data_IF_184942851407
#
_entry.id   IF_184942851407
#
_cell.length_a   1.000
_cell.length_b   1.000
_cell.length_c   1.000
_cell.angle_alpha   90.00
_cell.angle_beta   90.00
_cell.angle_gamma   90.00
#
_symmetry.space_group_name_H-M   'P 1'
#
loop_
_entity.id
_entity.type
_entity.pdbx_description
1 polymer ?
#
# COMPACT_ATOMS: atom_id res chain seq x y z
N UNK A 1 26.88 0.77 4.47
CA UNK A 1 26.65 -0.35 3.94
C UNK A 1 25.63 -0.01 2.86
N UNK A 2 25.65 -0.81 1.68
CA UNK A 2 25.22 -0.51 0.29
C UNK A 2 23.83 -1.19 0.02
N UNK A 3 23.20 -0.25 -0.33
CA UNK A 3 21.14 -0.84 -0.80
C UNK A 3 21.31 -2.24 -0.78
N UNK A 4 21.97 -3.26 -1.68
CA UNK A 4 22.40 -4.75 -1.93
C UNK A 4 23.05 -5.42 -0.85
N UNK A 5 23.71 -4.58 0.00
CA UNK A 5 24.20 -5.55 1.42
C UNK A 5 23.03 -5.46 2.61
N UNK A 6 21.99 -4.30 2.50
CA UNK A 6 20.90 -4.10 3.37
C UNK A 6 20.10 -5.01 2.73
N UNK A 7 19.49 -5.20 1.83
CA UNK A 7 19.13 -6.02 1.18
C UNK A 7 19.40 -7.59 1.54
N UNK A 8 20.41 -8.04 1.58
CA UNK A 8 21.50 -9.27 1.58
C UNK A 8 20.63 -9.60 3.12
N UNK A 9 20.96 -8.80 3.95
CA UNK A 9 20.94 -9.16 5.32
C UNK A 9 20.00 -8.94 5.50
N UNK A 10 18.88 -8.53 5.07
CA UNK A 10 17.21 -8.35 5.63
C UNK A 10 16.67 -9.85 5.21
N UNK A 11 16.84 -10.08 3.78
CA UNK A 11 16.53 -11.42 3.26
C UNK A 11 17.22 -12.56 4.06
N UNK A 12 18.39 -12.56 5.02
CA UNK A 12 18.86 -13.94 5.27
C UNK A 12 18.41 -13.60 6.62
N UNK A 13 18.33 -12.86 7.40
CA UNK A 13 17.23 -12.22 8.34
C UNK A 13 15.92 -13.02 8.68
N UNK A 14 15.79 -12.76 7.22
CA UNK A 14 13.44 -13.50 7.85
C UNK A 14 13.94 -14.82 6.74
N UNK A 15 14.55 -15.61 6.50
CA UNK A 15 15.01 -16.63 5.72
C UNK A 15 13.81 -16.28 4.07
N UNK A 16 14.08 -15.45 3.44
CA UNK A 16 13.41 -15.00 2.33
C UNK A 16 14.50 -15.68 1.30
N UNK A 17 13.76 -15.92 -0.02
CA UNK A 17 14.94 -16.49 -1.19
C UNK A 17 14.77 -14.94 -1.99
N UNK A 18 15.92 -15.11 -2.12
CA UNK A 18 16.23 -13.87 -3.95
C UNK A 18 14.90 -14.02 -4.98
N UNK A 19 14.02 -12.87 -5.58
CA UNK A 19 13.87 -13.05 -6.81
C UNK A 19 14.30 -12.50 -7.84
N UNK A 20 14.25 -12.44 -8.89
CA UNK A 20 14.88 -12.08 -9.85
C UNK A 20 14.52 -10.82 -10.35
N UNK A 21 13.06 -10.56 -9.94
CA UNK A 21 13.00 -9.26 -10.19
C UNK A 21 13.30 -8.38 -9.31
N UNK A 22 13.30 -8.64 -7.92
CA UNK A 22 14.03 -7.64 -6.74
C UNK A 22 15.30 -7.69 -7.09
N UNK A 23 15.84 -9.23 -7.30
CA UNK A 23 17.67 -8.28 -7.76
C UNK A 23 17.37 -7.17 -8.75
N UNK A 24 17.30 -7.46 -9.85
CA UNK A 24 17.40 -6.25 -10.66
C UNK A 24 16.82 -5.35 -10.75
N UNK A 25 15.67 -4.57 -9.64
CA UNK A 25 15.41 -3.72 -8.83
C UNK A 25 16.39 -3.09 -8.18
N UNK A 26 16.48 -3.95 -6.62
CA UNK A 26 17.82 -3.61 -5.88
C UNK A 26 19.23 -3.39 -6.79
N UNK A 27 19.78 -3.83 -7.71
CA UNK A 27 21.34 -3.63 -8.77
C UNK A 27 20.80 -2.23 -8.83
N UNK A 28 19.80 -2.36 -9.86
CA UNK A 28 19.38 -0.69 -10.32
C UNK A 28 19.90 0.83 -9.08
N UNK A 29 18.83 0.01 -8.27
CA UNK A 29 18.94 1.12 -6.82
C UNK A 29 20.17 1.73 -6.49
N UNK A 30 21.19 0.12 -6.37
CA UNK A 30 22.56 -0.06 -5.91
C UNK A 30 23.29 0.79 -7.07
N UNK A 31 23.43 0.99 -8.37
CA UNK A 31 23.49 1.68 -9.26
C UNK A 31 23.07 3.34 -9.17
N UNK A 32 21.84 3.57 -8.94
CA UNK A 32 21.49 4.85 -8.51
C UNK A 32 21.93 5.57 -7.65
N UNK A 33 22.75 4.86 -6.19
CA UNK A 33 23.25 4.94 -4.65
C UNK A 33 24.61 5.43 -5.47
N UNK A 34 25.74 4.59 -5.97
CA UNK A 34 26.97 4.42 -6.43
C UNK A 34 26.77 6.12 -7.78
N UNK A 35 26.16 6.49 -8.50
CA UNK A 35 26.26 7.43 -9.30
C UNK A 35 25.98 8.35 -8.49
N UNK A 36 25.12 8.92 -7.21
CA UNK A 36 24.93 9.92 -6.31
C UNK A 36 26.49 9.89 -5.23
N UNK A 37 26.88 9.06 -5.22
CA UNK A 37 28.46 9.22 -4.62
C UNK A 37 29.26 9.90 -5.39
N UNK A 38 29.51 9.45 -7.22
CA UNK A 38 30.31 9.89 -7.83
C UNK A 38 30.29 11.45 -7.99
N UNK A 39 28.79 11.74 -8.00
CA UNK A 39 27.83 13.00 -8.39
C UNK A 39 28.82 14.18 -6.62
N UNK A 40 28.39 13.54 -5.35
CA UNK A 40 28.84 14.04 -4.57
C UNK A 40 30.76 14.28 -5.08
N UNK A 41 31.45 13.64 -5.34
CA UNK A 41 32.90 13.34 -5.69
C UNK A 41 33.06 14.51 -5.96
N UNK A 42 32.04 14.96 -7.49
CA UNK A 42 32.76 15.67 -8.56
C UNK A 42 32.35 16.89 -8.36
N UNK A 43 31.25 17.03 -7.32
CA UNK A 43 31.10 18.15 -6.79
C UNK A 43 30.85 18.61 -4.91
N UNK A 44 32.55 18.32 -4.77
CA UNK A 44 32.86 17.97 -3.50
C UNK A 44 33.23 18.87 -2.47
N UNK A 45 33.67 20.52 -3.19
CA UNK A 45 33.36 21.53 -2.23
C UNK A 45 33.40 22.67 -3.28
N UNK A 46 32.69 23.79 -2.78
CA UNK A 46 32.42 25.26 -3.68
C UNK A 46 32.74 25.77 -4.38
N UNK A 47 34.05 25.21 -5.36
CA UNK A 47 34.47 26.04 -6.61
C UNK A 47 34.06 24.64 -7.59
N UNK A 48 33.94 23.72 -7.37
CA UNK A 48 33.54 22.54 -8.14
C UNK A 48 32.49 22.73 -7.92
N UNK A 49 31.07 22.61 -7.07
CA UNK A 49 29.69 23.05 -7.29
C UNK A 49 29.59 24.19 -8.47
N UNK A 50 30.21 25.28 -8.27
CA UNK A 50 29.88 26.39 -9.55
C UNK A 50 30.48 25.78 -10.80
N UNK A 51 31.62 25.26 -11.29
CA UNK A 51 32.42 25.16 -12.24
C UNK A 51 31.51 23.79 -12.95
N UNK A 52 31.43 22.80 -12.16
CA UNK A 52 30.74 21.55 -12.74
C UNK A 52 29.49 21.21 -12.23
N UNK A 53 28.76 20.61 -12.99
CA UNK A 53 27.32 20.12 -13.21
C UNK A 53 27.30 19.06 -13.93
N UNK A 54 27.27 18.14 -13.34
CA UNK A 54 27.39 16.74 -13.77
C UNK A 54 25.88 16.64 -14.04
N UNK A 55 25.00 15.32 -14.98
CA UNK A 55 24.29 14.82 -14.99
C UNK A 55 23.44 14.49 -13.78
N UNK A 56 22.36 14.55 -12.96
CA UNK A 56 21.99 13.81 -11.97
C UNK A 56 21.53 12.62 -12.31
N UNK A 57 21.52 11.67 -11.40
CA UNK A 57 21.81 10.29 -12.01
C UNK A 57 20.22 9.94 -11.96
N UNK A 58 19.80 9.30 -12.55
CA UNK A 58 18.19 8.80 -13.30
C UNK A 58 17.64 7.88 -11.87
N UNK A 59 16.19 8.46 -11.61
CA UNK A 59 15.96 8.32 -10.40
C UNK A 59 15.00 6.76 -11.05
N UNK A 60 14.31 6.30 -10.03
CA UNK A 60 13.39 4.71 -10.49
C UNK A 60 12.15 4.85 -10.33
N UNK A 61 11.52 3.88 -11.14
CA UNK A 61 10.00 3.93 -10.54
C UNK A 61 9.62 2.43 -10.58
N UNK A 62 9.43 1.71 -9.35
CA UNK A 62 9.48 0.57 -9.23
C UNK A 62 7.64 -0.15 -9.32
N UNK A 63 7.76 -0.75 -10.16
CA UNK A 63 5.86 -0.76 -10.15
C UNK A 63 6.07 -2.89 -10.49
N UNK A 64 4.65 -2.72 -10.03
CA UNK A 64 3.89 -4.23 -10.08
C UNK A 64 2.91 -3.92 -8.96
N UNK A 65 2.06 -5.73 -8.58
CA UNK A 65 1.19 -6.30 -7.80
C UNK A 65 1.70 -5.71 -6.21
N UNK A 66 0.63 -6.19 -5.24
CA UNK A 66 0.49 -5.73 -4.22
C UNK A 66 1.54 -7.10 -3.27
N UNK A 67 2.15 -6.35 -2.23
CA UNK A 67 3.37 -7.77 -2.02
C UNK A 67 4.54 -7.95 -2.75
N UNK A 68 4.83 -7.70 -3.84
CA UNK A 68 6.01 -7.50 -4.58
C UNK A 68 7.40 -7.41 -3.65
N UNK A 69 7.63 -6.67 -2.87
CA UNK A 69 8.36 -5.75 -1.98
C UNK A 69 9.14 -4.68 -2.71
N UNK A 70 7.95 -3.89 -3.12
CA UNK A 70 8.85 -2.28 -3.91
C UNK A 70 9.17 -1.57 -2.50
N UNK A 71 7.87 -1.70 -1.13
CA UNK A 71 8.29 -0.64 -0.16
C UNK A 71 9.75 -0.87 0.28
N UNK A 72 9.76 -2.54 0.34
CA UNK A 72 11.13 -3.08 0.94
C UNK A 72 12.34 -2.68 0.46
N UNK A 73 12.44 -2.77 -1.01
CA UNK A 73 13.45 -2.32 -1.99
C UNK A 73 13.61 -0.91 -2.16
N UNK A 74 12.39 0.22 -1.63
CA UNK A 74 12.98 1.61 -1.49
C UNK A 74 13.27 1.52 0.14
N UNK A 75 12.74 0.71 0.87
CA UNK A 75 13.82 0.76 2.31
C UNK A 75 15.34 0.87 2.33
N UNK A 76 15.70 -0.12 1.29
CA UNK A 76 17.23 -0.72 1.45
C UNK A 76 17.58 0.84 1.13
N UNK A 77 16.83 1.10 -0.36
CA UNK A 77 17.94 2.50 -0.85
C UNK A 77 17.86 3.16 0.05
N UNK A 78 16.63 3.44 0.24
CA UNK A 78 16.82 4.90 1.20
C UNK A 78 17.61 4.92 2.53
N UNK A 79 17.79 3.91 3.09
CA UNK A 79 18.89 3.46 4.14
C UNK A 79 20.11 4.01 3.73
N UNK A 80 20.12 3.49 2.74
CA UNK A 80 21.98 3.40 1.92
C UNK A 80 21.90 4.94 1.65
N UNK A 81 21.31 5.71 0.50
CA UNK A 81 21.24 6.63 0.65
C UNK A 81 22.18 7.72 0.92
N UNK A 82 23.05 8.24 0.23
CA UNK A 82 24.58 8.84 1.65
C UNK A 82 24.02 10.77 1.06
N UNK A 83 22.55 10.59 0.33
CA UNK A 83 22.20 12.04 0.96
C UNK A 83 21.33 12.79 1.86
N UNK A 84 22.03 13.30 2.66
CA UNK A 84 21.37 14.10 4.04
C UNK A 84 19.61 14.70 3.39
N UNK A 85 19.59 15.56 2.14
CA UNK A 85 18.17 15.98 1.71
C UNK A 85 17.32 15.24 1.69
N UNK A 86 16.83 13.73 1.77
CA UNK A 86 15.75 13.22 1.51
C UNK A 86 14.50 12.83 2.30
N UNK A 87 13.30 13.04 1.94
CA UNK A 87 12.43 12.21 2.59
C UNK A 87 11.97 11.40 1.94
N UNK A 88 11.38 10.28 2.82
CA UNK A 88 10.06 8.92 2.03
C UNK A 88 8.55 10.03 2.74
N UNK A 89 7.87 9.86 1.75
CA UNK A 89 6.42 9.95 1.75
C UNK A 89 5.19 9.21 1.21
N UNK A 90 4.31 9.03 1.51
CA UNK A 90 3.32 8.40 0.63
C UNK A 90 3.11 9.43 -0.25
N UNK A 91 2.64 9.21 -1.21
CA UNK A 91 2.17 10.60 -2.40
C UNK A 91 1.02 10.85 -2.11
N UNK A 92 0.05 10.25 -1.24
CA UNK A 92 -1.40 11.24 -1.15
C UNK A 92 -1.01 12.05 0.25
N UNK A 93 -0.08 11.57 1.00
CA UNK A 93 0.22 12.92 2.09
C UNK A 93 0.72 13.97 1.39
N UNK A 94 1.74 13.74 0.69
CA UNK A 94 2.76 14.58 -0.07
C UNK A 94 1.64 15.94 -1.15
N UNK A 95 0.61 15.29 -1.79
CA UNK A 95 -0.14 15.84 -2.39
C UNK A 95 -1.35 16.70 -1.33
N UNK A 96 -1.74 16.13 -0.28
CA UNK A 96 -2.38 17.24 0.31
C UNK A 96 -1.19 17.80 1.13
N UNK A 97 -0.38 17.98 1.44
CA UNK A 97 0.53 19.45 1.54
C UNK A 97 0.97 20.42 0.69
N UNK A 98 1.00 19.67 -0.37
CA UNK A 98 1.13 20.53 -1.69
C UNK A 98 -0.17 21.34 -1.81
N UNK A 99 -0.90 20.85 -1.32
CA UNK A 99 -2.35 21.59 -1.74
C UNK A 99 -2.53 22.65 -0.35
N UNK A 100 -2.47 22.33 0.56
CA UNK A 100 -2.08 23.32 1.61
C UNK A 100 -1.03 24.39 1.59
N UNK A 101 0.02 24.41 1.20
CA UNK A 101 0.75 25.42 0.51
C UNK A 101 0.33 26.11 -0.38
N UNK A 102 -0.45 25.65 -1.20
CA UNK A 102 -0.82 25.99 -2.41
C UNK A 102 -1.51 27.43 -1.92
N UNK A 103 -3.04 26.68 -1.07
CA UNK A 103 -3.40 27.53 -0.80
C UNK A 103 -3.62 29.11 -0.29
N UNK A 104 -2.03 28.17 0.86
CA UNK A 104 -1.50 29.54 1.33
C UNK A 104 -0.58 30.77 0.92
N UNK A 105 0.03 29.73 -0.33
CA UNK A 105 0.14 30.66 -1.79
C UNK A 105 -0.68 31.54 -2.43
N UNK A 106 -1.85 31.53 -2.22
CA UNK A 106 -2.60 31.97 -3.51
C UNK A 106 -2.54 33.64 -3.76
N UNK A 107 -1.65 34.39 -3.33
CA UNK A 107 -1.72 35.70 -3.59
C UNK A 107 -0.46 35.76 -4.59
N UNK A 108 0.26 34.74 -4.53
CA UNK A 108 1.41 34.75 -5.56
C UNK A 108 1.31 34.82 -7.38
N UNK A 109 1.80 35.20 -8.25
CA UNK A 109 1.74 34.95 -9.80
C UNK A 109 1.83 33.83 -10.10
N UNK A 110 2.55 33.27 -9.25
CA UNK A 110 3.24 31.58 -9.35
C UNK A 110 3.30 30.77 -8.52
N UNK A 111 2.25 30.31 -7.31
CA UNK A 111 2.69 29.69 -6.46
C UNK A 111 3.29 28.54 -6.25
N UNK A 112 2.90 27.34 -7.80
CA UNK A 112 3.34 26.42 -7.80
C UNK A 112 4.79 26.13 -8.02
N UNK A 113 5.49 27.30 -8.91
CA UNK A 113 7.01 27.65 -9.05
C UNK A 113 7.58 27.72 -7.65
N UNK A 114 6.95 28.66 -6.93
CA UNK A 114 7.78 28.97 -5.62
C UNK A 114 7.28 27.96 -4.45
N UNK A 115 6.23 27.13 -4.92
CA UNK A 115 6.47 26.04 -4.18
C UNK A 115 7.73 24.91 -4.11
N UNK A 116 6.99 24.71 -5.47
CA UNK A 116 8.66 23.81 -6.31
C UNK A 116 9.64 24.33 -6.15
N UNK A 117 10.06 25.45 -5.79
CA UNK A 117 11.58 25.69 -5.40
C UNK A 117 11.49 25.71 -3.97
N UNK A 118 10.67 25.82 -2.94
CA UNK A 118 10.79 25.24 -1.83
C UNK A 118 10.86 24.12 -1.08
N UNK A 119 10.39 22.98 -2.04
CA UNK A 119 10.45 21.53 -1.88
C UNK A 119 12.00 21.08 -2.20
N UNK A 120 12.24 22.13 -3.06
CA UNK A 120 13.53 21.55 -3.94
C UNK A 120 15.03 21.87 -2.95
N UNK A 121 14.72 23.35 -2.16
CA UNK A 121 15.67 23.89 -1.55
C UNK A 121 15.57 22.94 0.21
N UNK A 122 14.74 21.96 0.52
CA UNK A 122 14.39 21.28 1.59
C UNK A 122 15.00 19.55 1.27
N UNK A 123 14.91 18.87 0.02
CA UNK A 123 15.13 17.72 -0.48
C UNK A 123 15.98 17.38 -2.05
N UNK A 124 16.51 17.07 -1.85
CA UNK A 124 17.50 16.43 -3.06
C UNK A 124 16.84 15.14 -3.47
N UNK A 125 16.30 14.38 -2.59
CA UNK A 125 16.10 12.75 -3.12
C UNK A 125 14.56 12.88 -2.47
N UNK A 126 13.52 12.56 -3.60
CA UNK A 126 12.14 12.60 -2.71
C UNK A 126 11.66 10.87 -3.19
N UNK A 127 11.60 9.93 -2.34
CA UNK A 127 11.17 8.25 -1.89
C UNK A 127 9.61 8.33 -1.99
N UNK A 128 8.61 8.24 -3.18
CA UNK A 128 7.31 8.41 -2.89
C UNK A 128 6.55 6.90 -2.59
N UNK A 129 6.33 6.73 -1.69
CA UNK A 129 5.45 5.23 -1.66
C UNK A 129 3.78 5.20 -2.16
N UNK A 130 3.48 4.26 -2.44
CA UNK A 130 2.39 4.13 -2.90
C UNK A 130 2.09 5.27 -4.01
N UNK A 131 2.66 5.41 -5.58
CA UNK A 131 2.09 6.49 -6.24
C UNK A 131 0.95 6.08 -7.09
N UNK A 132 0.13 6.89 -6.87
CA UNK A 132 -1.21 6.76 -7.56
C UNK A 132 -2.05 8.03 -7.81
N UNK A 133 -2.83 8.15 -8.39
CA UNK A 133 -3.27 9.67 -8.62
C UNK A 133 -4.82 9.00 -8.91
N UNK A 134 -5.49 9.75 -7.90
CA UNK A 134 -7.20 9.30 -7.71
C UNK A 134 -7.99 10.45 -7.85
N UNK A 135 -7.39 11.60 -7.82
CA UNK A 135 -8.23 12.93 -8.28
C UNK A 135 -7.46 14.22 -9.30
N UNK A 136 -8.81 14.70 -10.44
CA UNK A 136 -8.24 15.13 -10.98
C UNK A 136 -7.54 16.57 -10.58
N UNK A 137 -7.86 16.94 -9.57
CA UNK A 137 -7.12 18.63 -8.85
C UNK A 137 -5.31 17.91 -8.53
N UNK A 138 -4.87 16.61 -8.47
CA UNK A 138 -3.54 16.31 -8.16
C UNK A 138 -3.26 15.95 -9.85
N UNK A 139 -4.41 15.35 -10.84
CA UNK A 139 -3.88 15.44 -12.23
C UNK A 139 -3.04 16.73 -12.66
N UNK A 140 -3.66 17.96 -12.74
CA UNK A 140 -3.94 18.90 -13.04
C UNK A 140 -2.24 19.52 -12.98
N UNK A 141 -2.35 19.76 -11.68
CA UNK A 141 -0.98 20.28 -10.93
C UNK A 141 0.32 19.27 -11.77
N UNK A 142 0.43 18.24 -11.06
CA UNK A 142 1.43 17.19 -10.77
C UNK A 142 2.28 17.17 -12.02
N UNK A 143 1.77 17.86 -13.49
CA UNK A 143 3.08 17.88 -14.59
C UNK A 143 3.83 19.29 -13.90
N UNK A 144 3.60 20.22 -13.71
CA UNK A 144 3.88 21.27 -13.82
C UNK A 144 5.00 21.00 -12.59
N UNK A 145 4.05 20.25 -11.38
CA UNK A 145 5.00 20.46 -9.72
C UNK A 145 6.47 19.26 -10.35
N UNK A 146 6.55 18.33 -10.65
CA UNK A 146 7.11 17.02 -11.36
C UNK A 146 8.72 17.81 -12.09
N UNK A 147 7.64 18.84 -13.46
CA UNK A 147 8.67 19.16 -14.42
C UNK A 147 10.26 20.20 -13.42
N UNK A 148 9.30 21.46 -12.52
CA UNK A 148 9.90 22.32 -11.60
C UNK A 148 10.88 21.89 -10.82
N UNK A 149 10.17 20.46 -10.18
CA UNK A 149 11.19 20.19 -9.30
C UNK A 149 12.18 18.76 -10.07
N UNK A 150 12.39 18.05 -11.16
CA UNK A 150 12.98 17.82 -12.15
C UNK A 150 14.08 19.26 -12.57
N UNK A 151 13.69 19.97 -12.78
CA UNK A 151 14.35 21.22 -13.48
C UNK A 151 15.16 21.67 -12.37
N UNK A 152 14.76 21.54 -10.80
CA UNK A 152 15.89 22.04 -9.45
C UNK A 152 16.69 21.00 -8.89
N UNK A 153 16.15 20.06 -9.78
CA UNK A 153 17.53 18.79 -9.99
C UNK A 153 16.85 18.06 -8.34
N UNK A 154 15.85 17.70 -8.19
CA UNK A 154 15.26 16.81 -7.47
C UNK A 154 15.26 15.52 -8.20
N UNK A 155 15.51 14.49 -7.13
CA UNK A 155 15.71 12.94 -8.07
C UNK A 155 14.32 11.78 -7.43
N UNK A 156 13.82 11.35 -8.09
CA UNK A 156 12.87 10.14 -7.31
C UNK A 156 12.76 9.03 -7.51
N UNK A 157 12.79 8.63 -6.67
CA UNK A 157 12.24 7.26 -6.38
C UNK A 157 10.87 7.01 -6.10
N UNK A 158 10.35 6.27 -6.78
CA UNK A 158 8.40 5.48 -6.39
C UNK A 158 8.34 4.39 -6.88
N UNK A 159 7.66 3.82 -5.63
CA UNK A 159 6.41 2.66 -5.97
C UNK A 159 5.43 2.87 -6.36
N UNK A 160 4.75 1.94 -7.08
CA UNK A 160 3.45 1.88 -7.63
C UNK A 160 2.69 0.58 -7.78
N UNK A 161 1.60 0.30 -7.64
CA UNK A 161 0.99 -0.79 -8.39
C UNK A 161 0.52 -0.73 -10.06
N UNK A 162 0.64 0.33 -10.29
CA UNK A 162 0.40 0.26 -11.61
C UNK A 162 1.77 0.91 -12.87
N UNK A 163 1.93 0.70 -13.86
CA UNK A 163 3.28 1.37 -14.71
C UNK A 163 2.32 2.48 -14.95
N UNK A 164 3.41 3.36 -15.06
CA UNK A 164 3.11 4.42 -15.58
C UNK A 164 2.04 5.09 -16.38
N UNK A 165 2.17 4.35 -17.76
CA UNK A 165 0.91 4.77 -18.92
C UNK A 165 -0.32 4.13 -18.17
N UNK A 166 -0.31 3.23 -16.87
CA UNK A 166 -1.86 2.82 -16.58
C UNK A 166 -2.54 3.67 -14.97
N UNK A 167 -1.32 4.84 -15.09
CA UNK A 167 -2.01 5.90 -14.29
C UNK A 167 -3.21 6.51 -14.56
N UNK A 168 -3.98 6.38 -13.51
CA UNK A 168 -5.52 6.95 -13.84
C UNK A 168 -6.08 6.85 -15.06
N UNK A 169 -6.54 5.49 -15.12
CA UNK A 169 -7.32 5.03 -16.73
C UNK A 169 -8.22 5.49 -17.26
N UNK A 170 -9.31 5.64 -16.64
CA UNK A 170 -10.57 6.16 -16.69
C UNK A 170 -10.90 7.18 -15.99
N UNK A 171 -9.86 7.87 -15.53
CA UNK A 171 -10.13 9.42 -14.94
C UNK A 171 -10.46 10.87 -15.49
N UNK A 172 -11.13 11.25 -15.40
CA UNK A 172 -11.74 12.67 -16.12
C UNK A 172 -10.87 13.79 -16.18
N UNK A 173 -10.51 13.95 -17.73
CA UNK A 173 -9.64 14.39 -18.23
C UNK A 173 -8.05 14.02 -18.24
N UNK A 174 -8.11 12.70 -18.39
CA UNK A 174 -6.60 12.01 -18.43
C UNK A 174 -5.71 12.22 -18.96
N UNK A 175 -6.10 13.12 -20.50
CA UNK A 175 -5.18 14.00 -20.84
C UNK A 175 -4.30 15.19 -20.75
N UNK A 176 -5.06 15.51 -19.40
CA UNK A 176 -3.69 16.45 -18.98
C UNK A 176 -2.68 15.79 -18.09
N UNK A 177 -3.26 14.95 -17.35
CA UNK A 177 -2.00 13.63 -16.83
C UNK A 177 -0.93 13.29 -17.88
N UNK A 178 -0.79 12.94 -19.45
CA UNK A 178 -0.30 12.45 -19.83
C UNK A 178 1.12 13.03 -20.02
N UNK A 179 1.26 14.26 -19.79
CA UNK A 179 2.38 15.04 -19.84
C UNK A 179 2.93 14.63 -18.64
N UNK A 180 2.66 14.16 -17.54
CA UNK A 180 3.21 13.84 -16.38
C UNK A 180 3.69 12.50 -16.45
N UNK A 181 2.78 11.44 -17.28
CA UNK A 181 2.84 10.34 -17.65
C UNK A 181 4.61 10.55 -18.67
N UNK A 182 4.89 11.04 -19.40
CA UNK A 182 5.75 10.88 -20.34
C UNK A 182 6.86 11.40 -19.60
N UNK A 183 6.82 12.39 -18.80
CA UNK A 183 7.91 12.85 -17.65
C UNK A 183 8.70 11.88 -17.10
N UNK A 184 7.71 10.98 -16.31
CA UNK A 184 7.91 9.98 -15.44
C UNK A 184 9.27 9.08 -16.44
N UNK A 185 8.11 8.57 -17.26
CA UNK A 185 8.97 7.49 -18.53
C UNK A 185 10.51 8.29 -18.79
N UNK A 186 10.70 9.60 -19.23
CA UNK A 186 12.18 10.16 -19.69
C UNK A 186 12.71 10.10 -18.51
N UNK A 187 12.49 10.27 -16.94
CA UNK A 187 13.27 11.29 -15.99
C UNK A 187 13.85 9.45 -15.47
N UNK A 188 12.93 8.83 -15.35
CA UNK A 188 13.31 7.65 -14.42
C UNK A 188 13.21 6.04 -15.26
N UNK A 189 13.70 5.39 -14.28
CA UNK A 189 13.75 3.60 -15.07
C UNK A 189 12.85 3.03 -14.32
N UNK A 190 11.36 2.59 -15.57
CA UNK A 190 10.53 2.00 -14.93
C UNK A 190 10.89 0.24 -14.67
N UNK A 191 10.59 -0.32 -13.69
CA UNK A 191 10.97 -1.47 -13.71
C UNK A 191 9.96 -2.55 -12.81
N UNK A 192 9.71 -3.25 -13.73
CA UNK A 192 8.35 -4.33 -13.11
C UNK A 192 9.19 -5.26 -12.18
N UNK A 193 8.52 -5.17 -10.82
CA UNK A 193 8.74 -6.13 -10.13
C UNK A 193 7.75 -7.20 -9.45
N UNK A 194 6.94 -7.69 -10.66
CA UNK A 194 6.12 -8.95 -11.12
C UNK A 194 6.61 -9.82 -11.64
N UNK A 195 7.65 -9.91 -11.98
CA UNK A 195 8.31 -11.33 -12.65
C UNK A 195 8.89 -12.26 -11.61
N UNK A 196 8.60 -12.09 -10.04
CA UNK A 196 8.59 -13.31 -9.37
C UNK A 196 7.54 -13.64 -8.44
N UNK A 197 7.79 -14.41 -7.35
CA UNK A 197 7.12 -15.00 -6.46
C UNK A 197 6.35 -13.78 -5.29
N UNK A 198 5.15 -13.97 -5.32
CA UNK A 198 4.10 -13.10 -3.86
C UNK A 198 4.88 -13.81 -2.43
N UNK A 199 5.59 -13.18 -2.24
CA UNK A 199 6.22 -13.36 -0.62
C UNK A 199 4.89 -13.75 -0.08
N UNK A 200 3.89 -12.92 0.54
CA UNK A 200 2.88 -12.80 0.61
C UNK A 200 1.93 -14.05 0.23
N UNK A 201 1.88 -14.38 -0.99
CA UNK A 201 1.33 -16.00 -1.46
C UNK A 201 2.14 -16.23 -1.21
N UNK A 202 3.23 -17.21 -1.01
CA UNK A 202 3.89 -18.07 -0.05
C UNK A 202 3.76 -18.39 1.50
N UNK A 203 3.40 -17.29 1.92
CA UNK A 203 3.16 -17.34 3.08
C UNK A 203 1.41 -17.26 3.37
N UNK A 204 1.16 -17.28 2.76
CA UNK A 204 -0.37 -17.57 2.23
C UNK A 204 -0.82 -18.99 2.20
N UNK A 205 0.16 -19.66 1.20
CA UNK A 205 0.06 -20.74 0.91
C UNK A 205 -0.12 -21.82 1.64
N UNK A 206 0.71 -21.50 3.07
CA UNK A 206 1.12 -22.28 4.23
C UNK A 206 -0.56 -21.37 4.92
N UNK A 207 -1.56 -20.62 4.86
CA UNK A 207 -2.44 -20.54 5.64
C UNK A 207 -3.93 -21.26 5.01
N UNK A 208 -4.75 -21.63 6.27
CA UNK A 208 -6.35 -22.26 6.43
C UNK A 208 -6.57 -20.85 6.72
N UNK A 209 -7.56 -19.83 5.67
CA UNK A 209 -7.94 -18.72 5.75
C UNK A 209 -9.17 -19.45 6.31
N UNK A 210 -9.66 -20.49 6.85
CA UNK A 210 -10.59 -20.40 7.48
C UNK A 210 -10.60 -21.68 8.71
N UNK A 211 -10.06 -20.92 10.06
CA UNK A 211 -9.66 -21.70 11.17
C UNK A 211 -10.95 -22.27 11.87
N UNK A 212 -11.20 -23.69 12.64
CA UNK A 212 -12.08 -23.94 12.99
C UNK A 212 -11.88 -25.17 13.75
N UNK A 213 -12.33 -25.73 14.96
CA UNK A 213 -12.57 -24.94 15.64
C UNK A 213 -12.09 -23.76 16.61
N UNK A 214 -12.40 -22.69 17.21
CA UNK A 214 -11.76 -21.78 18.09
C UNK A 214 -11.49 -22.01 19.32
N UNK A 215 -10.25 -22.28 19.08
CA UNK A 215 -9.04 -23.12 20.57
C UNK A 215 -8.09 -21.81 20.81
N UNK A 216 -7.10 -22.26 21.90
CA UNK A 216 -6.06 -21.44 22.38
C UNK A 216 -5.28 -21.67 21.10
N UNK A 217 -4.90 -23.00 20.21
CA UNK A 217 -3.98 -23.16 19.23
C UNK A 217 -4.33 -22.59 18.05
N UNK A 218 -5.72 -21.87 17.60
CA UNK A 218 -6.23 -21.17 16.86
C UNK A 218 -5.96 -19.91 16.87
N UNK A 219 -5.72 -19.26 18.36
CA UNK A 219 -5.74 -18.13 18.19
C UNK A 219 -4.16 -17.97 18.40
N UNK A 220 -3.60 -18.47 18.38
CA UNK A 220 -2.01 -18.57 18.38
C UNK A 220 -1.53 -18.80 17.05
N UNK A 221 -1.90 -19.76 15.82
CA UNK A 221 -2.23 -19.51 14.58
C UNK A 221 -2.69 -18.33 13.75
N UNK A 222 -3.40 -17.55 14.31
CA UNK A 222 -3.86 -16.20 13.99
C UNK A 222 -3.08 -15.11 14.08
N UNK A 223 -2.27 -15.13 15.37
CA UNK A 223 -1.49 -14.21 16.01
C UNK A 223 0.12 -14.10 15.02
N UNK A 224 0.21 -15.90 14.89
CA UNK A 224 1.68 -16.14 13.98
C UNK A 224 1.31 -15.48 12.78
N UNK A 225 0.42 -15.72 12.12
CA UNK A 225 -0.53 -15.38 10.70
C UNK A 225 -0.52 -13.83 10.23
N UNK A 226 -0.87 -13.03 11.72
CA UNK A 226 -0.78 -11.85 11.58
C UNK A 226 0.53 -10.92 11.06
N UNK A 227 1.53 -11.59 12.35
CA UNK A 227 2.96 -11.49 12.04
C UNK A 227 3.42 -11.33 10.99
N UNK A 228 3.17 -12.63 10.14
CA UNK A 228 3.89 -13.25 9.44
C UNK A 228 3.23 -12.25 8.26
N UNK A 229 2.24 -11.40 8.08
CA UNK A 229 1.54 -10.74 7.05
C UNK A 229 2.57 -9.51 7.04
N UNK A 230 2.35 -8.61 8.34
CA UNK A 230 3.02 -7.70 8.44
C UNK A 230 4.68 -7.77 8.74
N UNK A 231 5.25 -8.78 8.47
CA UNK A 231 6.15 -8.58 8.51
C UNK A 231 7.52 -8.16 9.14
N UNK A 232 8.39 -7.28 9.16
CA UNK A 232 9.14 -6.68 10.07
C UNK A 232 8.71 -5.02 10.34
N UNK A 233 7.50 -4.93 10.16
CA UNK A 233 6.92 -3.68 10.04
C UNK A 233 6.27 -3.56 11.39
N UNK A 234 6.31 -2.04 12.63
CA UNK A 234 5.97 -2.19 13.40
C UNK A 234 4.44 -2.63 13.64
N UNK A 235 3.92 -3.44 14.18
CA UNK A 235 2.70 -3.27 14.96
C UNK A 235 2.55 -2.14 15.88
N UNK A 236 1.06 -1.42 15.18
CA UNK A 236 0.64 -0.39 16.10
C UNK A 236 0.14 -0.23 17.62
N UNK A 237 1.20 0.18 18.50
CA UNK A 237 0.57 -0.43 19.99
C UNK A 237 -0.55 -0.02 20.65
N UNK A 238 -1.23 1.08 19.96
CA UNK A 238 -2.74 0.90 20.49
C UNK A 238 -3.21 1.85 18.95
N UNK A 239 -3.61 0.73 18.41
CA UNK A 239 -4.81 0.72 17.30
C UNK A 239 -6.28 0.97 17.54
N UNK A 240 -5.93 2.62 16.69
CA UNK A 240 -7.32 3.11 16.81
C UNK A 240 -7.80 3.33 15.45
N UNK A 241 -8.72 2.92 15.31
CA UNK A 241 -9.94 3.11 13.77
C UNK A 241 -10.90 4.29 14.09
N UNK A 242 -10.71 5.30 13.51
CA UNK A 242 -11.63 6.47 13.01
C UNK A 242 -12.55 5.91 12.16
N UNK A 243 -13.86 5.26 11.68
CA UNK A 243 -14.79 5.25 11.03
C UNK A 243 -15.97 6.50 10.88
N UNK A 244 -16.56 7.26 10.29
CA UNK A 244 -17.34 7.94 9.94
C UNK A 244 -17.56 8.70 11.91
N UNK A 245 -16.77 9.22 11.93
CA UNK A 245 -16.45 9.87 13.21
C UNK A 245 -16.54 8.74 14.63
N UNK A 246 -16.67 7.84 14.43
CA UNK A 246 -16.71 6.52 15.63
C UNK A 246 -15.19 5.33 15.50
N UNK A 247 -15.08 5.79 16.79
CA UNK A 247 -13.97 4.78 17.36
C UNK A 247 -14.31 3.15 17.11
N UNK A 248 -13.40 2.41 16.31
CA UNK A 248 -13.11 1.11 16.33
C UNK A 248 -12.16 0.47 17.35
N UNK A 249 -11.54 -0.17 17.97
CA UNK A 249 -10.53 -1.01 18.54
C UNK A 249 -10.29 -2.25 17.59
N UNK A 250 -9.26 -2.46 17.09
CA UNK A 250 -9.04 -3.42 16.65
C UNK A 250 -8.06 -3.91 17.52
N UNK A 251 -8.10 -5.52 17.38
CA UNK A 251 -7.14 -6.46 18.23
C UNK A 251 -5.55 -5.83 17.65
N UNK A 252 -5.58 -5.72 16.35
CA UNK A 252 -4.18 -5.60 15.99
C UNK A 252 -4.20 -5.26 14.92
N UNK A 253 -3.33 -4.54 14.14
CA UNK A 253 -2.65 -3.59 13.00
C UNK A 253 -1.95 -3.12 12.42
N UNK A 254 -1.51 -3.18 11.55
CA UNK A 254 -0.30 -2.97 11.11
C UNK A 254 -0.24 -3.34 9.24
N UNK A 255 1.00 -2.16 8.18
CA UNK A 255 1.21 -2.60 7.35
C UNK A 255 -0.04 -3.29 6.49
N UNK A 256 -1.25 -2.62 6.55
CA UNK A 256 -2.92 -2.90 5.63
C UNK A 256 -3.43 -3.67 6.40
N UNK A 257 -3.01 -4.70 7.16
CA UNK A 257 -3.52 -5.94 7.71
C UNK A 257 -4.21 -5.41 8.95
N UNK A 258 -5.83 -5.48 9.50
CA UNK A 258 -6.28 -5.18 10.86
C UNK A 258 -7.07 -6.81 11.31
N UNK A 259 -6.69 -6.82 12.50
CA UNK A 259 -7.41 -7.52 13.04
C UNK A 259 -8.74 -7.35 13.86
N UNK A 260 -9.58 -7.80 13.74
CA UNK A 260 -10.99 -7.82 14.70
C UNK A 260 -11.36 -8.68 15.10
N UNK A 261 -12.44 -9.20 16.07
CA UNK A 261 -13.20 -9.62 17.07
C UNK A 261 -14.43 -9.57 16.17
N UNK A 262 -15.17 -10.35 16.24
CA UNK A 262 -16.55 -10.37 15.93
C UNK A 262 -17.63 -9.54 16.51
N UNK A 263 -17.36 -9.77 18.07
CA UNK A 263 -17.74 -9.07 18.30
C UNK A 263 -17.90 -7.07 18.04
N UNK A 264 -16.52 -6.73 17.88
CA UNK A 264 -16.23 -5.57 17.48
C UNK A 264 -17.24 -5.44 16.20
N UNK A 265 -17.28 -6.28 14.84
CA UNK A 265 -17.15 -6.07 14.09
C UNK A 265 -19.33 -6.04 13.67
N UNK A 266 -19.59 -7.04 14.16
CA UNK A 266 -20.83 -7.56 14.18
C UNK A 266 -21.65 -7.14 15.37
N UNK A 267 -21.31 -7.09 16.35
CA UNK A 267 -22.48 -7.25 17.34
C UNK A 267 -22.74 -5.41 17.72
N UNK A 268 -22.01 -4.95 16.92
CA UNK A 268 -22.27 -3.10 17.30
C UNK A 268 -23.68 -2.34 16.12
N UNK A 269 -23.63 -1.44 16.18
CA UNK A 269 -23.98 -0.28 15.33
C UNK A 269 -23.60 -0.53 13.83
N UNK A 270 -23.46 -1.05 12.83
CA UNK A 270 -22.39 -1.10 12.09
C UNK A 270 -23.37 -1.41 10.47
N UNK A 271 -22.63 -0.18 9.79
CA UNK A 271 -23.31 -0.21 8.25
C UNK A 271 -22.28 -0.84 7.19
N UNK A 272 -22.70 -1.02 6.33
CA UNK A 272 -22.20 -1.07 4.89
C UNK A 272 -20.67 -0.20 4.75
N UNK A 273 -21.51 1.23 5.19
CA UNK A 273 -20.24 1.94 4.62
C UNK A 273 -18.67 1.98 5.38
N UNK A 274 -19.16 1.38 6.85
CA UNK A 274 -18.33 0.71 8.17
C UNK A 274 -17.41 0.01 7.26
N UNK A 275 -17.84 -1.38 6.78
CA UNK A 275 -16.74 -1.96 6.11
C UNK A 275 -16.39 -1.52 4.41
N UNK A 276 -17.05 -0.88 4.23
CA UNK A 276 -16.45 -0.21 2.74
C UNK A 276 -15.31 0.78 3.01
N UNK A 277 -14.87 1.56 4.21
CA UNK A 277 -13.86 2.27 4.86
C UNK A 277 -12.91 1.32 5.44
N UNK A 278 -13.04 0.05 5.77
CA UNK A 278 -12.05 -0.89 6.26
C UNK A 278 -11.46 -1.45 5.13
N UNK A 279 -12.24 -1.96 4.12
CA UNK A 279 -12.17 -2.47 3.05
C UNK A 279 -10.98 -1.78 1.88
N UNK A 280 -11.61 0.02 2.36
CA UNK A 280 -10.56 0.75 1.31
C UNK A 280 -8.93 0.80 2.20
N UNK A 281 -9.30 1.00 3.13
CA UNK A 281 -7.53 0.73 4.29
C UNK A 281 -6.93 -0.05 4.42
N UNK A 282 -7.61 -1.49 4.74
CA UNK A 282 -6.79 -2.64 4.55
C UNK A 282 -6.75 -3.40 3.63
N UNK A 283 -6.01 -4.00 2.82
CA UNK A 283 -5.84 -5.53 2.16
C UNK A 283 -6.19 -6.67 2.89
N UNK A 284 -6.57 -6.75 3.85
CA UNK A 284 -6.26 -8.25 4.54
C UNK A 284 -7.10 -7.55 5.95
N UNK A 285 -8.21 -8.55 6.35
CA UNK A 285 -8.76 -8.34 7.18
C UNK A 285 -8.85 -9.46 8.14
N UNK A 286 -8.39 -9.70 9.88
CA UNK A 286 -8.42 -10.98 9.95
C UNK A 286 -9.73 -10.95 11.28
N UNK A 287 -10.47 -11.85 11.15
CA UNK A 287 -11.64 -11.89 11.99
C UNK A 287 -11.84 -13.04 12.84
N UNK A 288 -11.40 -12.61 14.36
CA UNK A 288 -11.61 -13.89 15.17
C UNK A 288 -13.00 -13.96 15.82
N UNK A 289 -12.98 -15.33 16.81
CA UNK A 289 -14.44 -15.52 17.36
C UNK A 289 -15.83 -15.66 16.50
N UNK A 290 -16.00 -15.90 15.41
CA UNK A 290 -16.74 -15.93 14.77
C UNK A 290 -17.88 -17.39 15.07
N UNK A 291 -18.76 -16.70 16.06
CA UNK A 291 -19.33 -17.88 16.86
C UNK A 291 -20.58 -18.79 15.50
N UNK A 292 -21.04 -19.83 15.86
CA UNK A 292 -22.63 -20.49 15.48
C UNK A 292 -23.41 -19.16 15.56
N UNK A 293 -24.39 -18.81 14.63
CA UNK A 293 -25.52 -17.95 14.47
C UNK A 293 -26.90 -18.74 14.31
N UNK A 294 -27.48 -18.93 15.89
CA UNK A 294 -29.02 -19.34 16.19
C UNK A 294 -29.66 -17.93 15.30
N UNK A 295 -30.82 -17.83 15.16
CA UNK A 295 -32.07 -17.09 14.64
C UNK A 295 -31.96 -15.66 15.43
N UNK A 296 -31.43 -16.11 16.79
CA UNK A 296 -32.03 -14.91 17.45
C UNK A 296 -30.89 -13.82 17.03
N UNK A 297 -29.39 -14.20 16.79
CA UNK A 297 -28.48 -13.40 16.20
C UNK A 297 -28.51 -13.17 14.60
N UNK A 298 -29.55 -13.31 14.07
CA UNK A 298 -30.33 -12.78 12.82
C UNK A 298 -29.80 -11.27 12.62
N UNK A 299 -29.16 -10.43 13.33
CA UNK A 299 -29.16 -9.13 13.13
C UNK A 299 -27.37 -9.29 12.87
N UNK A 300 -26.74 -9.97 13.86
CA UNK A 300 -25.41 -9.80 13.89
C UNK A 300 -24.69 -11.02 12.49
N UNK A 301 -25.94 -11.70 12.07
CA UNK A 301 -25.15 -12.95 10.95
C UNK A 301 -25.86 -11.44 9.77
N UNK A 302 -26.66 -10.82 10.09
CA UNK A 302 -26.54 -9.71 8.60
C UNK A 302 -25.80 -8.80 8.17
N UNK A 303 -25.44 -8.59 9.01
CA UNK A 303 -24.32 -7.39 9.36
C UNK A 303 -22.53 -8.80 8.77
N UNK A 304 -22.46 -9.59 9.44
CA UNK A 304 -21.59 -10.62 8.88
C UNK A 304 -21.84 -10.88 7.39
N UNK A 305 -23.09 -10.70 6.63
CA UNK A 305 -23.24 -10.80 5.11
C UNK A 305 -22.43 -10.18 4.73
N UNK A 306 -22.80 -8.74 4.80
CA UNK A 306 -22.43 -7.39 4.60
C UNK A 306 -20.81 -7.28 4.43
N UNK A 307 -20.12 -7.61 5.87
CA UNK A 307 -18.80 -7.58 5.50
C UNK A 307 -18.03 -8.49 4.69
N UNK A 308 -18.79 -9.69 4.70
CA UNK A 308 -17.96 -10.58 3.57
C UNK A 308 -18.37 -10.38 1.97
N UNK A 309 -19.65 -9.58 2.14
CA UNK A 309 -19.87 -8.94 0.52
C UNK A 309 -18.86 -7.66 0.26
N UNK A 310 -19.10 -6.78 1.15
CA UNK A 310 -18.04 -5.62 0.82
C UNK A 310 -16.44 -6.57 0.50
N UNK A 311 -16.00 -7.08 1.35
CA UNK A 311 -14.51 -7.43 1.79
C UNK A 311 -14.37 -8.72 -0.11
N UNK A 312 -15.46 -9.37 -0.33
CA UNK A 312 -15.82 -9.91 -1.39
C UNK A 312 -15.32 -9.37 -2.34
N UNK A 313 -16.26 -8.30 -2.75
CA UNK A 313 -16.86 -7.61 -4.36
C UNK A 313 -14.87 -6.53 -4.61
N UNK A 314 -14.55 -6.14 -2.89
CA UNK A 314 -13.09 -5.44 -3.28
C UNK A 314 -11.88 -6.09 -3.02
N UNK A 315 -12.23 -7.64 -3.46
CA UNK A 315 -11.11 -8.24 -3.73
C UNK A 315 -9.96 -8.83 -2.31
N UNK A 316 -10.49 -7.94 -0.77
CA UNK A 316 -9.96 -7.78 0.20
C UNK A 316 -9.61 -9.32 0.88
N UNK A 317 -8.22 -9.63 1.61
CA UNK A 317 -8.40 -10.84 1.90
C UNK A 317 -9.02 -11.14 3.35
N UNK A 318 -9.75 -12.28 3.64
CA UNK A 318 -10.34 -12.28 4.70
C UNK A 318 -9.67 -13.94 5.24
N UNK A 319 -9.01 -13.41 6.11
CA UNK A 319 -8.88 -14.85 7.30
C UNK A 319 -9.54 -14.84 8.67
N UNK A 320 -10.29 -16.10 8.95
CA UNK A 320 -11.44 -16.24 10.12
C UNK A 320 -10.94 -17.52 10.83
N UNK A 321 -11.31 -17.01 12.32
CA UNK A 321 -11.77 -18.25 12.99
C UNK A 321 -13.18 -17.90 13.38
N UNK A 322 -13.51 -19.60 13.79
CA UNK A 322 -14.81 -19.95 13.51
C UNK A 322 -14.95 -21.01 14.86
N UNK A 323 -16.21 -20.97 15.15
CA UNK A 323 -17.28 -22.01 15.81
C UNK A 323 -17.07 -23.34 15.24
N UNK A 324 -17.50 -22.99 13.69
CA UNK A 324 -18.18 -24.54 13.11
C UNK A 324 -17.60 -24.14 11.71
N UNK A 325 -17.28 -24.97 11.13
CA UNK A 325 -17.07 -24.81 9.50
C UNK A 325 -18.57 -23.53 8.43
N UNK A 326 -18.02 -22.72 7.69
CA UNK A 326 -18.74 -22.22 7.38
C UNK A 326 -20.22 -22.41 6.51
N UNK A 327 -20.17 -23.41 6.44
CA UNK A 327 -22.01 -23.90 5.89
C UNK A 327 -22.97 -24.32 7.18
N UNK A 328 -22.18 -24.37 8.43
CA UNK A 328 -22.75 -24.51 9.70
C UNK A 328 -22.97 -23.41 10.40
N UNK A 329 -22.42 -22.31 10.10
CA UNK A 329 -22.51 -20.58 10.64
C UNK A 329 -24.16 -20.24 11.08
N UNK A 330 -24.65 -20.50 10.11
CA UNK A 330 -26.18 -19.70 10.43
C UNK A 330 -27.32 -21.28 9.55
N UNK A 331 -27.75 -21.96 10.37
CA UNK A 331 -28.44 -22.96 9.08
C UNK A 331 -29.77 -22.76 9.21
N UNK A 332 -30.59 -21.85 10.34
CA UNK A 332 -31.59 -21.76 10.53
C UNK A 332 -32.38 -20.46 10.71
N UNK A 333 -33.29 -19.78 10.20
CA UNK A 333 -34.03 -18.66 10.29
C UNK A 333 -34.25 -17.38 9.18
N UNK A 334 -34.69 -16.26 9.30
CA UNK A 334 -35.23 -15.57 7.96
C UNK A 334 -34.12 -15.38 6.70
N UNK A 335 -32.81 -15.38 7.18
CA UNK A 335 -31.95 -14.71 5.91
C UNK A 335 -30.81 -15.96 5.71
N UNK A 336 -31.34 -17.59 5.66
CA UNK A 336 -30.73 -18.74 5.54
C UNK A 336 -30.37 -18.90 3.87
N UNK A 337 -31.03 -17.93 2.83
CA UNK A 337 -30.96 -18.21 1.47
C UNK A 337 -29.69 -17.06 1.58
N UNK A 338 -29.50 -15.90 1.82
CA UNK A 338 -29.09 -14.88 1.78
C UNK A 338 -27.25 -15.71 2.17
N UNK A 339 -27.35 -16.11 3.25
CA UNK A 339 -26.40 -16.71 4.03
C UNK A 339 -25.38 -17.47 3.48
N UNK A 340 -26.39 -19.26 2.46
CA UNK A 340 -25.66 -19.31 1.69
C UNK A 340 -24.88 -19.34 0.53
N UNK A 341 -26.00 -18.03 -0.14
CA UNK A 341 -24.76 -17.39 -1.09
C UNK A 341 -23.61 -16.65 0.01
N UNK A 342 -23.17 -16.07 1.23
CA UNK A 342 -22.21 -15.75 2.12
C UNK A 342 -21.11 -16.76 1.94
N UNK A 343 -21.67 -18.19 2.48
CA UNK A 343 -20.92 -19.21 2.47
C UNK A 343 -20.44 -19.73 1.18
N UNK A 344 -20.72 -19.53 -0.17
CA UNK A 344 -20.39 -19.89 -1.64
C UNK A 344 -18.97 -18.59 -1.06
N UNK A 345 -19.18 -17.31 -0.85
CA UNK A 345 -18.11 -16.33 -1.31
C UNK A 345 -16.87 -16.82 -0.13
N UNK A 346 -17.42 -17.22 1.29
CA UNK A 346 -16.04 -17.46 1.90
C UNK A 346 -15.07 -18.67 1.36
N UNK A 347 -16.01 -20.06 0.77
CA UNK A 347 -15.46 -20.77 0.28
C UNK A 347 -14.54 -20.53 -0.93
N UNK A 348 -15.10 -19.67 -1.64
CA UNK A 348 -14.21 -18.68 -2.91
C UNK A 348 -13.37 -18.00 -2.28
N UNK A 349 -13.31 -17.30 -1.49
CA UNK A 349 -12.12 -16.61 -1.00
C UNK A 349 -10.98 -17.36 -0.03
N UNK A 350 -11.24 -18.54 0.30
CA UNK A 350 -9.84 -19.48 0.13
C UNK A 350 -9.46 -20.11 -0.84
N UNK A 351 -9.95 -19.84 -1.83
CA UNK A 351 -9.16 -20.26 -3.31
C UNK A 351 -8.28 -19.77 -3.52
N UNK A 352 -7.06 -20.65 -3.98
CA UNK A 352 -6.13 -19.70 -4.64
C UNK A 352 -5.78 -18.56 -5.79
N UNK A 353 -7.13 -18.83 -6.77
CA UNK A 353 -7.30 -17.51 -7.84
C UNK A 353 -7.60 -16.07 -7.30
N UNK A 354 -8.58 -16.73 -6.11
CA UNK A 354 -9.23 -15.76 -5.30
C UNK A 354 -8.05 -14.47 -4.43
N UNK A 355 -7.37 -15.79 -3.48
CA UNK A 355 -6.00 -15.39 -2.92
C UNK A 355 -5.02 -14.42 -3.55
N UNK A 356 -4.57 -14.52 -4.72
CA UNK A 356 -3.66 -14.44 -6.12
C UNK A 356 -4.27 -13.09 -7.00
N UNK A 357 -5.99 -13.00 -6.68
CA UNK A 357 -6.49 -11.70 -7.22
C UNK A 357 -6.08 -10.50 -6.98
N UNK A 358 -5.79 -9.24 -7.63
CA UNK A 358 -5.13 -8.12 -7.26
C UNK A 358 -6.19 -7.55 -6.05
N UNK A 359 -6.11 -6.34 -5.69
CA UNK A 359 -7.33 -6.23 -4.79
C UNK A 359 -7.92 -5.33 -5.83
N UNK A 360 -9.66 -4.91 -5.41
CA UNK A 360 -10.11 -3.88 -6.67
C UNK A 360 -10.33 -2.84 -5.72
N UNK A 361 -9.15 -1.21 -5.81
CA UNK A 361 -9.66 -0.31 -5.71
C UNK A 361 -10.38 0.39 -6.16
N UNK A 362 -11.68 0.44 -5.99
CA UNK A 362 -13.06 1.21 -6.37
C UNK A 362 -12.92 2.62 -6.27
N UNK A 363 -12.35 3.94 -6.95
CA UNK A 363 -12.54 4.91 -6.87
C UNK A 363 -13.77 5.19 -7.08
N UNK A 364 -14.42 5.55 -5.85
CA UNK A 364 -15.80 5.95 -5.60
C UNK A 364 -16.24 6.98 -6.71
N UNK A 365 -17.00 6.55 -7.60
CA UNK A 365 -17.65 7.37 -8.32
C UNK A 365 -18.90 8.23 -7.76
N UNK A 366 -18.59 8.87 -7.08
CA UNK A 366 -19.26 10.22 -6.56
C UNK A 366 -20.37 10.70 -7.81
N UNK A 367 -21.44 10.13 -7.57
CA UNK A 367 -22.75 10.48 -8.39
C UNK A 367 -23.14 12.07 -7.78
#
# INVERSE_FOLDING_TARGET
MKAIEYYQQELKAHGYHTDPAQLRAIERLQACEDEWVDYKQVRSNEFKKKLFKPRLPRGVYLWGGVGRGKSFLMDCFFAASPLEKKIRIHFHEFMREVHRELHELSGLTDPLDELALRISKRYRLICFDEFHINDIADAMILYRLLKALFEDRVQFVMTSNYRPDQLYPEGLHRDRLLPAIRLLEEKLDVLNVDAGSDYRRLQMEQVDAYLTPITAQTDLKLLNMFYALIGNRSEDPNPVLYIESRELLPLHMGDGVVWFDFETLCCGPRSQNDYLEIAKQFHTVILSGVPYMPPRLTNEARRFIWLVDVLYDNKNKLIISADVPAAELYTEGQITAEFSRTVSRLIEMQSRDYLDAPRRIHSSALT
#
